data_IF_605838670162
#
_entry.id   IF_605838670162
#
_cell.length_a   1.000
_cell.length_b   1.000
_cell.length_c   1.000
_cell.angle_alpha   90.00
_cell.angle_beta   90.00
_cell.angle_gamma   90.00
#
_symmetry.space_group_name_H-M   'P 1'
#
loop_
_entity.id
_entity.type
_entity.pdbx_description
1 polymer ?
#
# COMPACT_ATOMS: atom_id res chain seq x y z
N UNK A 1 -2.58 19.93 -5.87
CA UNK A 1 -3.62 19.45 -5.51
C UNK A 1 -2.15 17.52 -5.14
N UNK A 2 -2.62 16.64 -4.82
CA UNK A 2 -1.51 15.64 -4.59
C UNK A 2 -1.39 14.99 -5.66
N UNK A 3 -0.68 14.21 -6.42
CA UNK A 3 -0.84 12.91 -7.57
C UNK A 3 -1.24 11.89 -7.53
N UNK A 4 -1.34 11.62 -6.25
CA UNK A 4 -2.12 10.59 -5.27
C UNK A 4 -2.86 10.55 -4.88
N UNK A 5 -4.30 9.78 -4.45
CA UNK A 5 -5.17 9.70 -4.11
C UNK A 5 -5.36 8.44 -3.18
N UNK A 6 -6.15 8.38 -1.69
CA UNK A 6 -6.43 6.92 -1.00
C UNK A 6 -7.56 6.49 -1.81
N UNK A 7 -8.07 6.95 -2.16
CA UNK A 7 -8.82 5.37 -3.00
C UNK A 7 -7.85 5.38 -4.07
N UNK A 8 -6.94 5.54 -4.82
CA UNK A 8 -6.19 4.90 -5.88
C UNK A 8 -5.11 4.26 -5.36
N UNK A 9 -4.76 4.63 -4.16
CA UNK A 9 -3.94 3.37 -2.63
C UNK A 9 -5.03 2.44 -2.43
N UNK A 10 -6.04 2.03 -2.36
CA UNK A 10 -7.33 1.58 -2.45
C UNK A 10 -6.82 0.37 -3.18
N UNK A 11 -7.38 0.95 -4.39
CA UNK A 11 -8.11 0.32 -5.88
C UNK A 11 -6.64 -0.57 -6.01
N UNK A 12 -5.47 0.27 -5.70
CA UNK A 12 -4.23 -0.42 -6.04
C UNK A 12 -3.88 -1.96 -5.24
N UNK A 13 -4.16 -1.76 -4.18
CA UNK A 13 -4.24 -2.69 -2.80
C UNK A 13 -5.25 -3.85 -3.42
N UNK A 14 -6.63 -3.67 -3.78
CA UNK A 14 -7.26 -4.71 -4.01
C UNK A 14 -6.89 -5.46 -5.32
N UNK A 15 -6.31 -4.35 -5.90
CA UNK A 15 -5.97 -5.53 -7.39
C UNK A 15 -4.61 -6.71 -6.98
N UNK A 16 -4.07 -6.12 -5.91
CA UNK A 16 -2.94 -7.01 -5.38
C UNK A 16 -3.38 -7.81 -4.74
N UNK A 17 -4.76 -7.98 -3.96
CA UNK A 17 -5.00 -9.48 -3.65
C UNK A 17 -5.30 -10.37 -4.83
N UNK A 18 -5.09 -9.89 -6.33
CA UNK A 18 -5.12 -10.81 -7.24
C UNK A 18 -4.08 -11.36 -7.41
N UNK A 19 -3.08 -10.45 -7.31
CA UNK A 19 -1.59 -10.94 -7.99
C UNK A 19 -0.98 -12.33 -6.69
N UNK A 20 -0.12 -12.89 -7.58
CA UNK A 20 0.87 -13.87 -6.96
C UNK A 20 1.70 -12.84 -6.07
N UNK A 21 1.81 -12.93 -4.97
CA UNK A 21 2.98 -12.09 -3.98
C UNK A 21 3.56 -12.88 -2.96
N UNK A 22 4.35 -12.85 -2.70
CA UNK A 22 5.26 -13.11 -1.75
C UNK A 22 6.03 -11.94 -0.78
N UNK A 23 6.08 -12.16 0.66
CA UNK A 23 6.94 -11.05 1.23
C UNK A 23 8.38 -11.08 1.20
N UNK A 24 8.46 -10.33 0.53
CA UNK A 24 10.08 -10.10 0.77
C UNK A 24 10.51 -8.60 1.62
N UNK A 25 11.39 -8.41 2.57
CA UNK A 25 11.97 -7.44 3.06
C UNK A 25 12.56 -6.39 2.51
N UNK A 26 12.07 -5.50 2.75
CA UNK A 26 13.17 -4.75 1.49
C UNK A 26 12.22 -4.60 0.14
N UNK A 27 10.93 -5.26 -0.60
CA UNK A 27 10.77 -5.85 -1.95
C UNK A 27 9.91 -4.44 -2.37
N UNK A 28 9.28 -4.50 -3.50
CA UNK A 28 9.01 -3.13 -4.20
C UNK A 28 8.33 -3.44 -5.41
N UNK A 29 7.35 -4.80 -4.78
CA UNK A 29 6.65 -5.40 -5.99
C UNK A 29 7.48 -5.84 -7.22
N UNK A 30 8.52 -6.16 -7.16
CA UNK A 30 9.19 -6.50 -8.39
C UNK A 30 9.20 -8.08 -8.79
N UNK A 31 8.59 -8.63 -9.87
CA UNK A 31 8.87 -10.13 -10.18
C UNK A 31 10.31 -10.61 -9.25
N UNK A 32 9.99 -11.76 -8.51
CA UNK A 32 10.74 -12.45 -8.09
C UNK A 32 11.85 -13.42 -9.20
N UNK A 33 13.04 -13.32 -8.85
CA UNK A 33 14.39 -13.74 -9.38
C UNK A 33 15.45 -14.00 -8.74
N UNK A 34 16.05 -14.81 -9.06
CA UNK A 34 17.17 -14.97 -8.24
C UNK A 34 18.07 -13.65 -7.78
N UNK A 35 18.26 -13.31 -8.85
CA UNK A 35 19.75 -11.54 -8.61
C UNK A 35 18.89 -10.76 -7.83
N UNK A 36 17.12 -10.76 -7.78
CA UNK A 36 16.51 -10.21 -6.39
C UNK A 36 16.95 -10.45 -4.94
N UNK A 37 16.35 -11.95 -5.23
CA UNK A 37 16.79 -12.17 -3.86
C UNK A 37 17.73 -12.42 -2.96
N UNK A 38 19.08 -12.13 -4.37
CA UNK A 38 20.46 -12.03 -3.64
C UNK A 38 20.87 -10.97 -3.08
N UNK A 39 20.78 -9.49 -4.71
CA UNK A 39 20.76 -8.65 -3.58
C UNK A 39 19.61 -8.45 -2.12
N UNK A 40 18.61 -9.15 -2.24
CA UNK A 40 18.56 -8.54 -0.84
C UNK A 40 18.65 -9.02 0.28
N UNK A 41 19.31 -10.75 -0.17
CA UNK A 41 19.88 -11.06 1.16
C UNK A 41 21.24 -10.26 1.58
N UNK A 42 22.11 -9.87 0.62
CA UNK A 42 23.53 -9.04 0.79
C UNK A 42 22.48 -7.63 1.47
N UNK A 43 21.94 -6.92 1.28
CA UNK A 43 21.22 -6.11 1.84
C UNK A 43 21.07 -6.18 3.38
N UNK A 44 19.78 -7.08 3.39
CA UNK A 44 18.99 -7.58 4.53
C UNK A 44 19.28 -9.13 5.07
N UNK A 45 20.55 -9.70 5.18
CA UNK A 45 20.78 -11.00 5.73
C UNK A 45 20.23 -11.27 6.68
N UNK A 46 19.80 -10.84 7.73
CA UNK A 46 19.31 -11.38 8.63
C UNK A 46 17.39 -11.50 8.53
N UNK A 47 16.94 -11.14 7.20
CA UNK A 47 15.53 -11.44 7.11
C UNK A 47 15.56 -12.46 5.78
N UNK A 48 16.95 -13.20 5.34
CA UNK A 48 17.14 -14.10 4.52
C UNK A 48 17.53 -15.17 4.99
N UNK A 49 17.11 -16.16 6.02
CA UNK A 49 17.37 -17.03 6.02
C UNK A 49 18.26 -18.26 4.95
N UNK A 50 18.28 -19.16 5.01
CA UNK A 50 18.44 -20.51 4.11
C UNK A 50 17.24 -21.34 3.73
N UNK A 51 16.38 -21.44 5.10
CA UNK A 51 15.37 -21.48 4.63
C UNK A 51 14.13 -20.68 3.56
N UNK A 52 14.12 -19.44 4.34
CA UNK A 52 13.60 -18.46 3.38
C UNK A 52 13.60 -18.20 2.04
N UNK A 53 15.34 -18.35 1.67
CA UNK A 53 15.96 -18.23 0.34
C UNK A 53 15.27 -19.40 -0.27
N UNK A 54 15.34 -20.86 -0.15
CA UNK A 54 14.76 -21.69 -0.87
C UNK A 54 13.06 -21.59 -0.97
N UNK A 55 12.54 -21.37 0.02
CA UNK A 55 10.95 -20.45 0.25
C UNK A 55 10.53 -20.09 -1.04
N UNK A 56 11.50 -19.02 -1.83
CA UNK A 56 11.26 -17.45 -2.17
C UNK A 56 11.99 -18.48 -3.54
N UNK A 57 12.57 -18.98 -3.58
CA UNK A 57 13.46 -19.33 -5.39
C UNK A 57 11.89 -20.31 -5.94
N UNK A 58 11.26 -21.01 -4.98
CA UNK A 58 10.06 -21.66 -5.73
C UNK A 58 9.14 -20.48 -6.05
N UNK A 59 9.45 -19.51 -6.28
CA UNK A 59 8.14 -18.01 -6.49
C UNK A 59 9.01 -17.24 -7.27
N UNK A 60 10.00 -18.02 -7.75
CA UNK A 60 10.68 -17.10 -9.26
C UNK A 60 10.30 -17.33 -10.52
N UNK A 61 9.92 -16.19 -10.93
CA UNK A 61 9.06 -16.08 -12.56
C UNK A 61 7.81 -15.54 -12.14
N UNK A 62 7.08 -15.96 -10.97
CA UNK A 62 5.48 -16.07 -11.02
C UNK A 62 4.81 -15.45 -10.29
N UNK A 63 5.93 -15.04 -9.14
CA UNK A 63 5.56 -14.08 -8.16
C UNK A 63 5.55 -12.63 -7.93
N UNK A 64 5.34 -11.85 -7.13
CA UNK A 64 5.69 -10.65 -7.06
C UNK A 64 6.42 -10.40 -5.53
N UNK A 65 7.23 -10.20 -5.43
CA UNK A 65 8.49 -9.81 -4.00
C UNK A 65 7.71 -8.59 -3.37
N UNK A 66 7.25 -8.25 -2.24
CA UNK A 66 7.13 -6.98 -1.54
C UNK A 66 7.16 -7.29 0.32
N UNK A 67 7.47 -5.82 1.06
CA UNK A 67 6.91 -6.05 2.04
C UNK A 67 5.81 -4.82 2.21
N UNK A 68 5.35 -4.63 3.73
CA UNK A 68 4.51 -3.77 4.10
C UNK A 68 4.55 -2.29 3.52
N UNK A 69 5.83 -1.94 4.01
CA UNK A 69 5.90 -0.86 3.19
C UNK A 69 5.99 -0.63 2.00
N UNK A 70 6.97 -1.34 0.76
CA UNK A 70 7.17 -2.11 -0.30
C UNK A 70 6.25 -1.55 -1.07
N UNK A 71 4.83 -1.95 -0.30
CA UNK A 71 3.38 -2.08 -1.25
C UNK A 71 3.09 -0.79 -1.46
N UNK A 72 2.89 0.08 -0.58
CA UNK A 72 2.44 1.84 -0.41
C UNK A 72 3.73 2.43 -1.37
N UNK A 73 4.85 2.16 -1.17
CA UNK A 73 6.31 2.65 -2.26
C UNK A 73 5.94 2.37 -3.52
N UNK A 74 5.56 0.95 -3.80
CA UNK A 74 5.50 0.55 -5.52
C UNK A 74 3.86 1.65 -5.97
N UNK A 75 2.71 1.84 -5.27
CA UNK A 75 1.91 2.73 -5.62
C UNK A 75 2.53 4.07 -5.83
N UNK A 76 3.29 4.45 -5.09
CA UNK A 76 3.57 6.23 -5.44
C UNK A 76 4.70 6.16 -6.28
N UNK A 77 5.44 5.18 -6.56
CA UNK A 77 6.67 4.96 -7.26
C UNK A 77 6.35 4.48 -8.56
N UNK A 78 4.84 4.57 -9.20
CA UNK A 78 4.51 4.04 -10.42
C UNK A 78 4.11 2.69 -10.77
N UNK A 79 3.76 1.43 -9.67
CA UNK A 79 3.34 0.76 -10.11
C UNK A 79 4.61 -0.75 -9.95
N UNK A 80 3.93 -1.99 -10.29
CA UNK A 80 4.73 -3.28 -10.48
C UNK A 80 5.93 -3.31 -11.60
N UNK A 81 7.14 -3.93 -10.94
CA UNK A 81 8.54 -4.03 -11.85
C UNK A 81 8.80 -2.60 -12.53
N UNK A 82 8.26 -1.76 -12.09
CA UNK A 82 9.12 -0.15 -12.76
C UNK A 82 9.03 0.94 -11.68
N UNK A 83 9.51 0.79 -10.35
CA UNK A 83 9.86 1.48 -9.42
C UNK A 83 10.27 2.65 -10.23
N UNK A 84 9.51 4.26 -9.87
CA UNK A 84 10.50 5.11 -10.05
C UNK A 84 10.88 5.98 -9.28
N UNK A 85 11.89 5.54 -8.30
CA UNK A 85 12.23 6.01 -7.35
C UNK A 85 12.41 7.49 -6.96
N UNK A 86 11.73 7.93 -6.17
CA UNK A 86 11.41 9.12 -5.29
C UNK A 86 11.86 9.37 -4.13
N UNK A 87 13.13 10.43 -3.58
CA UNK A 87 13.36 9.99 -2.54
C UNK A 87 12.69 10.78 -1.26
N UNK A 88 11.93 11.34 -1.76
CA UNK A 88 10.76 12.12 -0.63
C UNK A 88 9.98 11.07 -0.24
N UNK A 89 9.46 9.88 -0.81
CA UNK A 89 8.78 8.95 -0.20
C UNK A 89 9.37 7.76 0.35
N UNK A 90 10.56 7.56 0.10
CA UNK A 90 11.06 6.66 0.81
C UNK A 90 11.44 6.86 2.12
N UNK A 91 10.98 5.44 3.12
CA UNK A 91 10.77 5.75 4.19
C UNK A 91 10.41 4.22 4.93
N UNK A 92 10.23 4.73 6.01
CA UNK A 92 9.73 3.11 6.89
C UNK A 92 8.38 2.89 7.71
N UNK A 93 8.11 2.12 7.93
CA UNK A 93 7.30 2.20 9.37
C UNK A 93 7.34 3.44 9.91
N UNK A 94 8.13 3.48 10.84
CA UNK A 94 8.47 4.91 11.87
C UNK A 94 8.98 5.56 10.98
N UNK A 95 9.41 6.06 9.95
CA UNK A 95 9.16 7.06 9.31
C UNK A 95 7.54 7.97 8.54
N UNK A 96 6.94 6.78 8.17
CA UNK A 96 5.76 7.26 8.55
C UNK A 96 4.47 7.54 9.53
N UNK A 97 4.61 6.95 10.35
CA UNK A 97 4.26 7.57 11.74
C UNK A 97 4.33 8.90 11.59
N UNK A 98 5.93 9.02 11.77
CA UNK A 98 6.48 10.51 12.02
C UNK A 98 6.01 11.84 10.86
N UNK A 99 5.85 11.50 9.93
CA UNK A 99 5.61 12.54 8.38
C UNK A 99 4.14 12.64 8.49
N UNK A 100 3.44 11.85 9.53
CA UNK A 100 2.03 11.57 9.73
C UNK A 100 1.61 12.81 10.69
N UNK A 101 1.17 14.06 10.06
CA UNK A 101 0.11 15.23 10.98
C UNK A 101 -0.95 14.98 11.99
N UNK A 102 -2.05 13.44 10.54
CA UNK A 102 -3.10 13.60 10.78
C UNK A 102 -2.82 12.36 11.55
N UNK A 103 -3.31 11.74 12.47
CA UNK A 103 -3.35 10.52 13.14
C UNK A 103 -4.15 10.28 14.25
N UNK A 104 -4.60 9.10 14.63
CA UNK A 104 -4.98 8.87 16.23
C UNK A 104 -4.82 7.18 16.53
N UNK A 105 -5.12 7.05 17.73
CA UNK A 105 -5.65 5.81 18.00
C UNK A 105 -6.38 4.79 17.38
N UNK A 106 -6.16 3.63 17.18
CA UNK A 106 -7.20 2.10 16.47
C UNK A 106 -8.61 2.39 16.94
N UNK A 107 -8.81 3.08 18.43
CA UNK A 107 -10.00 3.31 18.83
C UNK A 107 -10.88 4.20 18.04
N UNK A 108 -10.20 4.98 17.75
CA UNK A 108 -11.10 6.60 16.91
C UNK A 108 -10.53 6.25 15.43
N UNK A 109 -10.54 4.95 14.72
CA UNK A 109 -10.54 4.39 13.42
C UNK A 109 -11.48 5.64 12.74
N UNK A 110 -11.60 6.42 11.99
CA UNK A 110 -12.73 7.07 11.18
C UNK A 110 -12.95 5.97 10.04
N UNK A 111 -14.16 6.18 9.77
CA UNK A 111 -14.55 4.68 8.40
C UNK A 111 -14.23 5.95 6.74
N UNK A 112 -12.69 5.85 6.81
CA UNK A 112 -11.81 6.81 5.48
C UNK A 112 -11.26 5.58 5.13
N UNK A 113 -11.38 5.00 3.74
CA UNK A 113 -10.49 4.77 3.25
C UNK A 113 -9.91 4.89 2.88
N UNK A 114 -8.02 4.20 2.92
CA UNK A 114 -6.84 4.30 2.01
C UNK A 114 -6.07 5.16 3.80
N UNK A 115 -6.45 5.58 4.81
CA UNK A 115 -6.55 5.47 5.86
C UNK A 115 -4.83 4.13 6.34
N UNK A 116 -3.54 4.52 6.63
CA UNK A 116 -2.85 3.50 6.84
C UNK A 116 -2.95 3.26 8.47
N UNK A 117 -3.24 1.41 8.45
CA UNK A 117 -3.09 1.21 9.80
C UNK A 117 -1.80 0.56 10.49
N UNK A 118 -1.53 1.10 11.86
CA UNK A 118 0.25 1.07 12.01
C UNK A 118 -0.48 0.18 13.30
N UNK A 119 0.91 -0.71 13.10
CA UNK A 119 1.76 -0.64 14.62
C UNK A 119 3.04 -0.71 14.61
N UNK A 120 4.17 -1.23 15.85
CA UNK A 120 5.37 -0.96 15.74
C UNK A 120 5.97 -2.48 14.62
N UNK A 121 6.65 -1.43 13.86
CA UNK A 121 7.22 -2.00 12.56
C UNK A 121 6.27 -2.75 11.45
N UNK A 122 5.29 -2.58 11.13
CA UNK A 122 4.01 -2.77 10.28
C UNK A 122 3.13 -2.15 9.99
N UNK A 123 2.45 -1.81 8.64
CA UNK A 123 1.17 -1.06 8.04
C UNK A 123 0.51 -1.93 7.43
N UNK A 124 -0.68 -1.34 7.19
CA UNK A 124 -1.21 -1.87 6.40
C UNK A 124 -2.14 -0.68 5.76
N UNK A 125 -3.20 -1.11 4.57
CA UNK A 125 -4.24 0.10 4.02
C UNK A 125 -5.62 -0.23 5.17
N UNK A 126 -6.54 0.75 5.35
CA UNK A 126 -7.96 0.17 5.30
C UNK A 126 -8.77 0.21 4.44
N UNK A 127 -9.75 -0.21 4.10
CA UNK A 127 -10.27 -0.44 2.50
C UNK A 127 -11.76 -0.21 3.44
N UNK A 128 -12.10 0.29 4.56
CA UNK A 128 -13.64 0.29 5.16
C UNK A 128 -14.16 -0.86 5.71
N UNK A 129 -15.08 -0.62 6.50
CA UNK A 129 -15.86 -1.71 6.88
C UNK A 129 -15.12 -2.75 8.43
N UNK A 130 -14.25 -2.03 8.83
CA UNK A 130 -12.95 -2.99 10.01
C UNK A 130 -11.86 -4.27 8.99
N UNK A 131 -12.06 -3.66 7.78
CA UNK A 131 -11.03 -4.30 7.12
C UNK A 131 -9.93 -4.00 6.50
N UNK A 132 -8.73 -4.24 6.40
CA UNK A 132 -7.39 -4.23 5.65
C UNK A 132 -6.86 -4.82 5.25
N UNK A 133 -6.39 -4.46 3.95
CA UNK A 133 -5.08 -5.11 3.21
C UNK A 133 -3.57 -5.27 3.32
N UNK A 134 -3.43 -5.64 3.46
CA UNK A 134 -1.50 -6.06 4.73
C UNK A 134 -0.13 -6.98 3.64
N UNK A 135 0.97 -6.54 3.19
CA UNK A 135 2.00 -7.72 3.09
C UNK A 135 2.51 -7.56 4.47
N UNK A 136 2.32 -8.92 4.19
CA UNK A 136 2.84 -9.61 6.11
C UNK A 136 3.53 -11.17 5.78
N UNK A 137 3.88 -11.53 6.67
CA UNK A 137 4.46 -12.91 6.64
C UNK A 137 4.52 -14.03 7.81
N UNK A 138 4.01 -14.64 8.03
CA UNK A 138 3.08 -15.56 9.50
C UNK A 138 2.18 -16.41 9.56
N UNK A 139 1.66 -15.67 10.16
CA UNK A 139 -0.20 -16.94 10.58
C UNK A 139 -1.19 -15.88 9.72
N UNK A 140 -1.26 -14.77 9.13
CA UNK A 140 -1.81 -14.47 8.42
C UNK A 140 -1.80 -14.22 6.58
N UNK A 141 -0.44 -15.45 6.46
CA UNK A 141 -0.04 -15.19 5.21
C UNK A 141 1.36 -14.97 4.79
N UNK A 142 1.77 -15.33 3.96
CA UNK A 142 2.90 -14.75 2.93
C UNK A 142 2.79 -14.03 1.53
N UNK A 143 2.51 -12.71 1.60
CA UNK A 143 2.39 -12.02 1.03
C UNK A 143 1.56 -10.96 1.07
N UNK A 144 0.47 -10.36 -0.35
CA UNK A 144 -0.51 -9.74 -0.01
C UNK A 144 -1.58 -10.29 0.73
N UNK A 145 -2.45 -9.63 1.80
CA UNK A 145 -3.48 -10.48 2.04
C UNK A 145 -4.76 -9.70 2.95
N UNK A 146 -5.61 -9.85 2.83
CA UNK A 146 -7.00 -9.26 3.48
C UNK A 146 -7.13 -9.43 4.97
N UNK A 147 -7.24 -9.32 6.32
CA UNK A 147 -7.20 -9.20 7.19
C UNK A 147 -8.76 -8.02 7.95
N UNK A 148 -8.73 -8.86 8.97
CA UNK A 148 -10.07 -7.91 9.77
C UNK A 148 -8.72 -6.79 10.64
N UNK A 149 -9.61 -5.42 10.92
CA UNK A 149 -8.45 -4.82 11.73
C UNK A 149 -8.81 -4.91 13.17
N UNK A 150 -9.77 -5.56 13.80
CA UNK A 150 -10.28 -6.10 15.23
C UNK A 150 -9.50 -7.58 15.36
N UNK A 151 -8.98 -7.72 16.46
CA UNK A 151 -7.90 -8.59 16.76
C UNK A 151 -6.64 -8.29 16.15
N UNK A 152 -5.95 -7.48 15.02
CA UNK A 152 -5.11 -7.91 14.12
C UNK A 152 -3.96 -7.29 14.93
N UNK A 153 -4.28 -6.51 15.92
CA UNK A 153 -2.78 -5.80 16.88
C UNK A 153 -2.44 -4.43 16.42
N UNK A 154 -3.28 -3.65 15.42
CA UNK A 154 -2.92 -2.39 15.21
C UNK A 154 -3.36 -1.54 16.27
N UNK A 155 -2.74 -0.40 16.35
CA UNK A 155 -2.41 0.68 17.68
C UNK A 155 -2.92 2.39 17.02
N UNK A 156 -1.90 2.17 16.02
CA UNK A 156 -2.68 3.58 15.41
C UNK A 156 -3.73 3.52 13.84
N UNK A 157 -4.05 4.53 13.28
CA UNK A 157 -4.30 5.24 12.05
C UNK A 157 -3.33 5.96 11.73
N UNK A 158 -3.29 6.44 10.49
CA UNK A 158 -2.58 7.21 9.99
C UNK A 158 -3.04 8.10 8.76
N UNK A 159 -3.09 9.30 8.51
CA UNK A 159 -2.83 10.29 7.02
C UNK A 159 -1.60 10.33 6.22
N UNK A 160 -0.97 9.98 4.94
CA UNK A 160 -0.32 10.05 4.75
C UNK A 160 -0.05 11.55 3.83
N UNK A 161 0.88 12.45 4.17
CA UNK A 161 0.88 13.49 3.80
C UNK A 161 0.85 13.11 2.10
N UNK A 162 1.26 12.36 1.30
CA UNK A 162 1.71 12.11 -0.17
C UNK A 162 0.01 12.25 -0.81
N UNK A 163 -0.60 11.38 -0.45
CA UNK A 163 -2.62 11.11 -0.57
C UNK A 163 -3.12 12.41 -0.19
N UNK A 164 -4.44 12.35 -1.11
CA UNK A 164 -5.48 13.17 -1.14
C UNK A 164 -6.29 12.11 -0.86
N UNK A 165 -6.61 12.64 0.30
CA UNK A 165 -8.30 12.00 1.37
C UNK A 165 -9.78 12.56 0.75
N UNK A 166 -9.78 13.65 -0.04
CA UNK A 166 -10.94 14.26 -0.61
C UNK A 166 -11.36 14.11 -1.39
N UNK A 167 -10.69 13.09 -2.21
CA UNK A 167 -11.06 12.00 -3.52
C UNK A 167 -12.34 11.14 -2.78
N UNK A 168 -13.28 11.54 -3.21
CA UNK A 168 -15.00 10.77 -3.17
C UNK A 168 -15.85 11.46 -2.19
N UNK A 169 -15.44 12.44 -1.61
CA UNK A 169 -16.21 13.51 -1.14
C UNK A 169 -16.92 13.93 -1.99
N UNK A 170 -18.20 13.66 -2.83
CA UNK A 170 -19.03 14.47 -3.76
C UNK A 170 -19.52 15.55 -2.28
N UNK A 171 -19.33 16.52 -2.18
CA UNK A 171 -19.49 17.96 -1.53
C UNK A 171 -20.84 18.14 -2.71
N UNK A 172 -22.15 17.21 -2.14
CA UNK A 172 -23.21 17.76 -2.84
C UNK A 172 -23.30 19.20 -1.99
N UNK A 173 -22.95 20.46 -3.05
CA UNK A 173 -23.13 21.58 -2.86
C UNK A 173 -24.13 22.06 -2.40
N UNK A 174 -25.26 21.97 -1.51
CA UNK A 174 -26.36 22.27 -1.08
C UNK A 174 -26.97 23.61 -1.51
N UNK A 175 -26.46 23.90 -2.81
CA UNK A 175 -26.66 25.16 -3.42
C UNK A 175 -26.94 24.92 -5.09
N UNK A 176 -28.14 25.71 -5.06
CA UNK A 176 -28.32 25.56 -6.81
C UNK A 176 -28.33 26.78 -7.66
N UNK A 177 -26.93 27.22 -6.96
CA UNK A 177 -26.22 28.52 -8.02
C UNK A 177 -25.20 27.94 -9.08
N UNK A 178 -25.73 29.14 -10.07
CA UNK A 178 -24.65 28.33 -11.52
C UNK A 178 -23.06 28.22 -11.19
N UNK A 179 -22.76 28.84 -10.33
CA UNK A 179 -21.02 28.74 -10.30
C UNK A 179 -20.67 27.53 -9.65
N UNK A 180 -21.62 26.67 -8.80
CA UNK A 180 -21.38 25.61 -8.32
C UNK A 180 -21.56 24.38 -9.60
N UNK A 181 -22.46 24.39 -10.56
CA UNK A 181 -22.52 23.59 -11.63
C UNK A 181 -21.62 23.76 -12.83
N UNK A 182 -20.58 24.57 -12.61
CA UNK A 182 -19.37 24.60 -13.35
C UNK A 182 -17.66 24.39 -12.94
N UNK A 183 -18.07 23.99 -11.14
CA UNK A 183 -16.79 23.50 -10.67
C UNK A 183 -16.93 22.01 -10.50
N UNK A 184 -18.25 21.58 -10.50
CA UNK A 184 -18.15 20.06 -10.92
C UNK A 184 -18.30 19.53 -11.96
N UNK A 185 -18.27 20.38 -13.15
CA UNK A 185 -18.02 19.72 -14.42
C UNK A 185 -16.93 19.19 -14.98
N UNK A 186 -15.76 19.27 -13.96
CA UNK A 186 -14.28 18.33 -14.52
C UNK A 186 -14.07 17.15 -14.42
N UNK A 187 -14.33 16.33 -15.13
CA UNK A 187 -14.25 14.83 -15.27
C UNK A 187 -12.74 14.91 -14.55
N UNK A 188 -12.50 14.44 -13.71
CA UNK A 188 -11.15 14.16 -12.83
C UNK A 188 -10.68 12.75 -13.28
N UNK A 189 -9.63 12.49 -14.17
CA UNK A 189 -9.10 11.47 -14.13
C UNK A 189 -9.19 9.87 -14.60
N UNK A 190 -8.94 10.08 -15.70
CA UNK A 190 -8.53 8.03 -16.27
C UNK A 190 -7.50 7.77 -15.36
N UNK A 191 -8.52 6.41 -15.42
CA UNK A 191 -7.80 5.35 -14.64
C UNK A 191 -6.47 4.74 -14.76
N UNK A 192 -5.53 5.11 -14.35
CA UNK A 192 -4.62 4.60 -14.66
C UNK A 192 -3.96 3.00 -14.27
N UNK A 193 -4.19 2.44 -15.42
CA UNK A 193 -4.69 1.20 -16.14
C UNK A 193 -3.24 0.48 -15.60
N UNK A 194 -3.29 -0.08 -14.58
CA UNK A 194 -2.13 -0.84 -13.62
C UNK A 194 -1.60 -2.10 -14.45
N UNK A 195 -0.20 -2.34 -14.63
CA UNK A 195 0.54 -3.15 -16.11
C UNK A 195 0.02 -4.55 -15.31
N UNK A 196 -0.95 -5.59 -16.23
CA UNK A 196 -1.51 -6.85 -15.82
C UNK A 196 -0.72 -7.85 -15.29
N UNK A 197 -0.92 -8.86 -14.10
CA UNK A 197 -0.16 -9.71 -13.91
C UNK A 197 0.72 -10.78 -14.79
N UNK A 198 1.35 -11.35 -14.91
CA UNK A 198 2.07 -12.28 -15.41
C UNK A 198 1.43 -13.41 -15.60
N UNK A 199 0.38 -13.72 -16.63
CA UNK A 199 -0.33 -15.00 -16.44
C UNK A 199 0.38 -16.19 -16.27
#
# INVERSE_FOLDING_TARGET
MSEFTAKGLVEYWNQALGWKTVYMWGGLMKTVTQAFIDYKKKQYPKYYSEARVKQLQTKIGNYYGCDCVGLIKSYLFGGINSPKYKSKWDTNTRGMYSVSKTKGTIETLPEIQGLILYMKGHVGVYIGNGECIECTLGKYGDGVVKTKVAGRGWTHWLQLPWLDYNDGVETECGCDCPCCKEKCKKPRNTLKVWVKPVK
#
